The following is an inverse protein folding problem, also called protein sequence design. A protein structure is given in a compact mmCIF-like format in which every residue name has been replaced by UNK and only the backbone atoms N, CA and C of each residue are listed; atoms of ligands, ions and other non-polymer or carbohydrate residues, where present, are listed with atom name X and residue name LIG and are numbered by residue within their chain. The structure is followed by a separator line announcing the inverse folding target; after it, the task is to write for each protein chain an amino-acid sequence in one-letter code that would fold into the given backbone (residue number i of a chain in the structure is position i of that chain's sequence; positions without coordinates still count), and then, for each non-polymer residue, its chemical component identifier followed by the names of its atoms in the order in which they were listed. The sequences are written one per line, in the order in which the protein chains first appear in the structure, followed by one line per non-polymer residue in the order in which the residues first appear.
data_IF_611378925965
#
_entry.id   IF_611378925965
#
_cell.length_a   1.000
_cell.length_b   1.000
_cell.length_c   1.000
_cell.angle_alpha   90.00
_cell.angle_beta   90.00
_cell.angle_gamma   90.00
#
_symmetry.space_group_name_H-M   'P 1'
#
loop_
_entity.id
_entity.type
_entity.pdbx_description
1 polymer ?
#
# COMPACT_ATOMS: atom_id res chain seq x y z
N UNK A 1 13.96 5.18 26.12
CA UNK A 1 13.78 4.06 24.86
C UNK A 1 13.99 2.85 24.95
N UNK A 2 12.58 2.06 25.14
CA UNK A 2 12.73 0.49 25.61
C UNK A 2 13.55 -0.02 24.52
N UNK A 3 14.54 -0.91 25.60
CA UNK A 3 15.54 -2.18 24.31
C UNK A 3 14.60 -3.39 24.77
N UNK A 4 14.65 -3.84 24.20
CA UNK A 4 14.34 -5.51 24.01
C UNK A 4 12.41 -5.34 24.08
N UNK A 5 12.25 -6.77 24.49
CA UNK A 5 10.69 -7.69 23.97
C UNK A 5 9.66 -6.98 23.91
N UNK A 6 9.52 -5.79 25.14
CA UNK A 6 8.41 -4.66 24.89
C UNK A 6 8.19 -3.95 23.92
N UNK A 7 8.51 -4.08 22.31
CA UNK A 7 8.76 -3.49 21.73
C UNK A 7 7.92 -4.69 20.40
N UNK A 8 7.47 -5.77 20.95
CA UNK A 8 7.25 -6.89 20.07
C UNK A 8 6.12 -7.79 21.05
N UNK A 9 6.33 -7.77 22.16
CA UNK A 9 5.56 -8.62 23.12
C UNK A 9 4.83 -7.54 24.03
N UNK A 10 3.33 -8.07 24.01
CA UNK A 10 2.36 -6.46 24.74
C UNK A 10 1.93 -7.34 26.16
N UNK A 11 2.33 -8.17 26.43
CA UNK A 11 1.49 -9.01 27.73
C UNK A 11 2.57 -9.63 28.72
N UNK A 12 3.62 -9.81 28.30
CA UNK A 12 4.64 -10.53 29.33
C UNK A 12 5.66 -9.81 30.86
N UNK A 13 5.25 -8.16 30.12
CA UNK A 13 6.17 -7.27 30.46
C UNK A 13 5.64 -6.46 31.45
N UNK A 14 3.91 -6.55 32.04
CA UNK A 14 3.35 -5.76 32.71
C UNK A 14 2.84 -4.76 31.94
N UNK A 15 1.75 -3.02 32.64
CA UNK A 15 1.10 -2.68 32.18
C UNK A 15 1.87 -1.30 31.59
N UNK A 16 1.73 -1.10 30.37
CA UNK A 16 2.13 -0.09 29.33
C UNK A 16 1.68 1.01 29.41
N UNK A 17 2.24 2.10 30.63
CA UNK A 17 1.42 3.04 30.63
C UNK A 17 1.36 4.53 29.17
N UNK A 18 1.99 4.43 28.61
CA UNK A 18 2.50 5.36 27.70
C UNK A 18 3.42 5.11 26.68
N UNK A 19 3.24 5.47 25.69
CA UNK A 19 5.01 5.41 24.34
C UNK A 19 5.36 6.72 23.96
N UNK A 20 6.67 6.68 24.08
CA UNK A 20 6.92 8.11 23.39
C UNK A 20 7.19 8.06 22.06
N UNK A 21 7.02 8.13 20.86
CA UNK A 21 6.57 7.80 19.63
C UNK A 21 7.54 9.04 18.96
N UNK A 22 8.71 8.57 18.34
CA UNK A 22 9.57 9.08 17.22
C UNK A 22 8.93 8.94 15.74
N UNK A 23 8.21 10.49 15.51
CA UNK A 23 7.90 10.71 14.34
C UNK A 23 8.97 10.39 13.20
N UNK A 24 8.27 10.52 12.16
CA UNK A 24 9.14 10.45 10.90
C UNK A 24 8.89 11.26 10.02
N UNK A 25 9.98 11.48 9.21
CA UNK A 25 9.49 13.21 8.27
C UNK A 25 9.30 11.78 6.51
N UNK A 26 8.02 12.18 6.22
CA UNK A 26 7.02 11.86 5.21
C UNK A 26 6.96 12.88 4.03
N UNK A 27 6.88 12.26 2.58
CA UNK A 27 6.97 13.40 1.48
C UNK A 27 5.47 14.14 1.44
N UNK A 28 5.43 15.59 1.32
CA UNK A 28 4.16 16.07 1.40
C UNK A 28 3.34 15.22 0.01
N UNK A 29 3.67 14.58 -1.03
CA UNK A 29 3.02 14.31 -1.76
C UNK A 29 3.76 12.58 -2.12
N UNK A 30 2.34 11.91 -1.82
CA UNK A 30 2.63 10.33 -2.32
C UNK A 30 1.57 9.67 -3.33
N UNK A 31 2.22 8.77 -3.40
CA UNK A 31 1.80 8.28 -4.51
C UNK A 31 0.99 6.83 -4.36
N UNK A 32 -0.09 6.51 -4.83
CA UNK A 32 -1.38 5.61 -4.47
C UNK A 32 -1.82 4.80 -5.20
N UNK A 33 -2.06 3.39 -5.42
CA UNK A 33 -2.49 2.74 -6.05
C UNK A 33 -3.71 1.40 -5.59
N UNK A 34 -4.95 1.30 -6.15
CA UNK A 34 -5.20 0.00 -5.77
C UNK A 34 -5.93 -0.62 -6.61
N UNK A 35 -5.46 -1.67 -7.26
CA UNK A 35 -6.29 -2.64 -8.33
C UNK A 35 -7.06 -4.15 -7.50
N UNK A 36 -7.89 -4.38 -8.60
CA UNK A 36 -8.17 -5.28 -8.09
C UNK A 36 -8.57 -6.44 -9.19
N UNK A 37 -8.28 -8.09 -9.11
CA UNK A 37 -7.87 -8.93 -10.09
C UNK A 37 -8.73 -9.93 -10.03
N UNK A 38 -9.46 -10.59 -10.53
CA UNK A 38 -10.22 -11.73 -10.52
C UNK A 38 -9.46 -12.44 -10.26
N UNK A 39 -9.94 -14.05 -9.58
CA UNK A 39 -9.32 -15.46 -9.96
C UNK A 39 -9.14 -16.19 -11.86
N UNK A 40 -10.04 -15.84 -12.57
CA UNK A 40 -10.27 -15.86 -13.71
C UNK A 40 -9.28 -14.71 -14.88
N UNK A 41 -9.01 -14.01 -14.19
CA UNK A 41 -8.06 -12.80 -15.17
C UNK A 41 -6.73 -13.20 -14.59
N UNK A 42 -6.16 -14.40 -13.88
CA UNK A 42 -4.96 -14.31 -13.95
C UNK A 42 -4.20 -14.26 -12.28
N UNK A 43 -4.65 -13.67 -11.37
CA UNK A 43 -4.74 -13.16 -10.23
C UNK A 43 -3.55 -14.08 -9.13
N UNK A 44 -3.63 -15.52 -9.27
CA UNK A 44 -3.03 -16.14 -8.30
C UNK A 44 -1.73 -16.25 -9.32
N UNK A 45 -1.13 -16.30 -10.32
CA UNK A 45 -0.07 -15.97 -11.22
C UNK A 45 0.68 -14.70 -10.83
N UNK A 46 -0.31 -13.57 -10.48
CA UNK A 46 0.17 -12.29 -10.06
C UNK A 46 0.56 -12.06 -8.65
N UNK A 47 -0.20 -13.45 -7.95
CA UNK A 47 -0.04 -13.45 -6.43
C UNK A 47 1.61 -14.19 -6.68
N UNK A 48 1.76 -14.74 -7.36
CA UNK A 48 2.78 -16.00 -7.25
C UNK A 48 4.46 -14.70 -7.62
N UNK A 49 4.33 -13.76 -8.77
CA UNK A 49 4.75 -13.14 -8.70
C UNK A 49 5.35 -11.73 -8.16
N UNK A 50 4.24 -11.46 -7.45
CA UNK A 50 4.37 -10.43 -6.12
C UNK A 50 5.03 -11.17 -4.97
N UNK A 51 4.97 -12.26 -4.29
CA UNK A 51 6.19 -13.25 -3.61
C UNK A 51 7.51 -12.95 -4.45
N UNK A 52 7.82 -12.70 -5.50
CA UNK A 52 9.16 -12.92 -5.58
C UNK A 52 10.20 -11.29 -6.00
N UNK A 53 8.65 -10.37 -6.08
CA UNK A 53 9.17 -9.08 -6.44
C UNK A 53 9.39 -7.75 -5.44
N UNK A 54 8.15 -7.92 -4.60
CA UNK A 54 7.47 -7.39 -3.75
C UNK A 54 8.63 -6.72 -2.70
N UNK A 55 9.66 -7.94 -2.30
CA UNK A 55 10.75 -8.14 -1.01
C UNK A 55 11.79 -6.96 -1.79
N UNK A 56 12.23 -6.97 -3.46
CA UNK A 56 12.83 -6.64 -4.21
C UNK A 56 13.04 -5.04 -4.45
N UNK A 57 11.55 -4.64 -4.48
CA UNK A 57 11.32 -3.17 -4.29
C UNK A 57 11.94 -1.90 -3.61
N UNK A 58 12.47 -0.93 -4.34
CA UNK A 58 12.97 -0.05 -3.42
C UNK A 58 11.98 0.58 -1.94
N UNK A 59 12.63 0.41 -1.10
CA UNK A 59 11.99 0.77 0.54
C UNK A 59 10.80 1.92 0.19
N UNK A 60 11.15 2.71 -0.31
CA UNK A 60 9.86 3.51 -0.24
C UNK A 60 8.85 3.20 -1.09
N UNK A 61 8.53 2.17 -1.80
CA UNK A 61 7.39 1.53 -2.10
C UNK A 61 7.43 0.03 -1.28
N UNK A 62 5.64 0.09 -0.54
CA UNK A 62 5.24 -0.93 -0.24
C UNK A 62 3.85 -1.36 -0.95
N UNK A 63 3.83 -2.81 -1.83
CA UNK A 63 2.90 -3.17 -2.12
C UNK A 63 2.08 -4.53 -0.93
N UNK A 64 1.26 -4.30 -0.64
CA UNK A 64 0.07 -5.66 -0.22
C UNK A 64 -0.77 -6.16 -0.81
N UNK A 65 -1.62 -7.49 -0.25
CA UNK A 65 -2.59 -7.82 -0.56
C UNK A 65 -3.87 -8.14 0.24
N UNK A 66 -4.94 -7.62 -0.52
CA UNK A 66 -6.18 -8.20 0.41
C UNK A 66 -6.94 -9.54 -0.55
N UNK A 67 -7.21 -10.47 0.08
CA UNK A 67 -7.81 -11.08 -0.53
C UNK A 67 -9.18 -11.43 -0.13
N UNK A 68 -10.43 -11.17 -0.86
CA UNK A 68 -11.77 -10.76 -0.51
C UNK A 68 -12.74 -11.26 -1.11
N UNK A 69 -13.99 -11.16 -0.97
CA UNK A 69 -15.12 -11.41 -2.32
C UNK A 69 -15.19 -9.72 -2.69
N UNK A 70 -15.47 -9.97 -4.08
CA UNK A 70 -16.25 -9.08 -4.90
C UNK A 70 -17.38 -8.90 -4.65
N UNK A 71 -18.09 -8.72 -4.19
CA UNK A 71 -19.45 -8.05 -3.81
C UNK A 71 -20.65 -7.71 -5.18
N UNK A 72 -19.97 -6.78 -5.92
CA UNK A 72 -20.31 -6.37 -7.22
C UNK A 72 -20.63 -7.29 -7.91
N UNK A 73 -19.37 -8.39 -8.09
CA UNK A 73 -19.58 -9.63 -9.37
C UNK A 73 -19.85 -11.00 -8.97
N UNK A 74 -20.82 -11.07 -8.36
CA UNK A 74 -21.79 -12.53 -7.93
C UNK A 74 -20.67 -13.05 -6.78
N UNK A 75 -20.37 -12.29 -6.00
CA UNK A 75 -19.25 -12.23 -5.15
C UNK A 75 -18.16 -13.32 -5.08
N UNK A 76 -18.05 -13.65 -6.24
CA UNK A 76 -16.64 -13.99 -6.84
C UNK A 76 -15.14 -13.87 -6.18
N UNK A 77 -13.80 -15.04 -5.82
CA UNK A 77 -12.88 -14.05 -5.03
C UNK A 77 -11.91 -13.24 -6.22
N UNK A 78 -11.44 -12.43 -5.24
CA UNK A 78 -10.63 -11.49 -5.73
C UNK A 78 -9.52 -11.22 -5.19
N UNK A 79 -8.28 -10.66 -6.19
CA UNK A 79 -6.91 -9.77 -4.98
C UNK A 79 -6.69 -8.72 -5.46
N UNK A 80 -6.93 -8.02 -4.09
CA UNK A 80 -6.18 -6.53 -4.18
C UNK A 80 -4.97 -6.14 -3.91
N UNK A 81 -4.32 -5.79 -4.89
CA UNK A 81 -3.28 -4.80 -4.65
C UNK A 81 -3.05 -3.86 -4.28
N UNK A 82 -2.21 -3.34 -2.91
CA UNK A 82 -2.78 -1.93 -2.75
C UNK A 82 -1.46 -1.64 -2.42
N UNK A 83 -1.02 0.28 -2.61
CA UNK A 83 0.27 0.31 -2.36
C UNK A 83 0.18 1.80 -2.63
N UNK A 84 1.37 2.06 -1.73
CA UNK A 84 1.88 3.14 -1.25
C UNK A 84 2.94 3.47 -1.49
N UNK A 85 3.94 4.75 -2.65
CA UNK A 85 4.71 4.96 -2.35
C UNK A 85 5.14 6.51 -2.02
N UNK A 86 6.42 6.42 -1.61
CA UNK A 86 7.02 7.81 -1.07
C UNK A 86 7.73 8.46 -1.83
N UNK A 87 6.52 9.13 -2.83
CA UNK A 87 7.37 10.02 -4.02
C UNK A 87 5.80 10.06 -5.17
N UNK A 88 6.31 10.59 -6.08
CA UNK A 88 5.32 10.74 -7.33
C UNK A 88 5.19 10.18 -8.56
N UNK A 89 4.70 10.14 -8.90
CA UNK A 89 3.96 9.67 -10.12
C UNK A 89 5.40 9.06 -11.75
N UNK A 90 5.84 10.20 -11.02
CA UNK A 90 6.65 11.03 -12.94
C UNK A 90 7.91 9.46 -12.39
N UNK A 91 8.27 9.02 -11.18
CA UNK A 91 8.96 8.04 -10.53
C UNK A 91 9.08 6.56 -10.64
N UNK A 92 7.51 6.62 -10.23
CA UNK A 92 6.25 5.27 -9.86
C UNK A 92 6.66 4.56 -10.89
N UNK A 93 6.07 5.46 -11.91
CA UNK A 93 5.38 4.72 -12.94
C UNK A 93 6.43 3.68 -13.92
N UNK A 94 7.51 4.53 -14.32
CA UNK A 94 8.63 4.08 -15.09
C UNK A 94 9.63 2.31 -13.99
N UNK A 95 9.34 2.79 -12.73
CA UNK A 95 9.83 2.16 -11.93
C UNK A 95 8.90 0.58 -11.94
N UNK A 96 7.58 1.20 -11.93
CA UNK A 96 6.20 -0.55 -12.09
C UNK A 96 6.65 -1.05 -13.30
N UNK A 97 6.46 -0.33 -14.21
CA UNK A 97 6.53 -0.61 -15.81
C UNK A 97 8.23 -1.56 -15.97
N UNK A 98 9.58 -1.34 -15.48
CA UNK A 98 10.68 -2.15 -15.29
C UNK A 98 10.73 -3.38 -14.25
N UNK A 99 10.06 -3.12 -13.27
CA UNK A 99 10.33 -4.01 -12.25
C UNK A 99 8.85 -5.24 -11.89
N UNK A 100 7.96 -4.41 -12.08
CA UNK A 100 6.46 -5.60 -12.13
C UNK A 100 5.34 -5.10 -13.30
N UNK A 101 6.35 -4.94 -14.59
CA UNK A 101 5.01 -4.73 -15.76
C UNK A 101 3.46 -5.88 -15.58
N UNK A 102 3.46 -7.13 -14.84
CA UNK A 102 2.65 -7.96 -15.16
C UNK A 102 1.10 -7.12 -14.30
N UNK A 103 1.46 -6.62 -13.43
CA UNK A 103 0.46 -5.56 -12.76
C UNK A 103 -0.27 -4.34 -13.35
N UNK A 104 0.16 -4.34 -15.18
CA UNK A 104 -0.48 -3.55 -15.71
C UNK A 104 -1.14 -2.39 -15.47
N UNK A 105 -0.57 -1.69 -14.80
CA UNK A 105 -1.03 -0.40 -14.09
C UNK A 105 -0.87 1.03 -15.28
N UNK A 106 -1.97 1.34 -15.19
CA UNK A 106 -2.03 2.82 -16.11
C UNK A 106 -1.75 3.33 -15.73
N UNK A 107 -1.76 5.06 -15.78
CA UNK A 107 -1.47 6.29 -15.41
C UNK A 107 -2.39 6.44 -13.93
N UNK A 108 -3.82 6.26 -14.93
CA UNK A 108 -4.63 6.60 -14.47
C UNK A 108 -5.20 6.06 -12.79
N UNK A 109 -4.14 4.74 -13.01
CA UNK A 109 -4.92 3.81 -11.45
C UNK A 109 -4.10 4.48 -10.29
N UNK A 110 -3.10 4.89 -10.67
CA UNK A 110 -2.30 6.01 -9.69
C UNK A 110 -2.87 7.47 -9.25
N UNK A 111 -2.32 7.41 -7.68
CA UNK A 111 -3.31 8.59 -7.44
C UNK A 111 -2.29 9.93 -6.56
N UNK A 112 -2.14 11.09 -6.31
CA UNK A 112 -1.24 11.34 -5.85
C UNK A 112 -2.10 12.08 -4.74
N UNK A 113 -1.36 11.71 -3.46
CA UNK A 113 -2.25 12.37 -2.50
C UNK A 113 -1.36 12.75 -1.55
N UNK A 114 -2.02 13.36 -0.25
CA UNK A 114 -1.14 13.43 1.01
C UNK A 114 -1.28 12.24 1.79
N UNK A 115 0.09 11.72 2.43
CA UNK A 115 0.04 10.96 3.35
C UNK A 115 -1.24 10.55 4.24
N UNK A 116 -1.62 11.53 4.81
CA UNK A 116 -2.77 10.96 5.58
C UNK A 116 -4.18 10.45 5.00
N UNK A 117 -4.58 11.20 3.70
CA UNK A 117 -5.45 10.97 2.70
C UNK A 117 -5.01 9.78 2.61
N UNK A 118 -4.00 9.02 2.38
CA UNK A 118 -4.20 7.25 2.00
C UNK A 118 -4.33 6.09 2.67
N UNK A 119 -4.39 7.16 4.48
CA UNK A 119 -4.52 6.24 5.75
C UNK A 119 -6.33 6.13 5.78
N UNK A 120 -6.62 7.35 5.32
CA UNK A 120 -8.10 8.03 5.79
C UNK A 120 -9.02 7.71 4.12
N UNK A 121 -8.68 6.69 3.59
CA UNK A 121 -9.48 7.02 1.78
C UNK A 121 -10.64 7.95 1.83
N UNK A 122 -11.66 8.07 2.89
CA UNK A 122 -12.77 9.01 3.16
C UNK A 122 -12.18 10.37 2.69
N UNK A 123 -11.24 10.97 3.24
CA UNK A 123 -10.84 11.75 3.36
C UNK A 123 -10.18 12.42 2.12
N UNK A 124 -9.84 11.26 0.91
CA UNK A 124 -8.96 11.54 -0.47
C UNK A 124 -10.26 12.39 -1.45
N UNK A 125 -12.06 12.01 -1.05
CA UNK A 125 -12.84 12.15 -1.71
C UNK A 125 -13.13 13.59 -2.18
N UNK A 126 -12.28 14.52 -1.38
CA UNK A 126 -12.44 15.83 -0.91
C UNK A 126 -10.52 16.36 -1.45
N UNK A 127 -10.77 16.53 -2.95
CA UNK A 127 -9.71 16.83 -3.88
C UNK A 127 -8.93 18.18 -2.72
N UNK A 128 -7.92 18.07 -3.22
CA UNK A 128 -6.88 19.47 -2.93
C UNK A 128 -7.78 20.66 -2.46
N UNK A 129 -8.58 21.44 -1.54
CA UNK A 129 -8.92 22.59 -1.02
C UNK A 129 -8.01 23.64 -1.86
N UNK A 130 -8.13 24.68 -3.11
CA UNK A 130 -7.61 25.24 -3.72
C UNK A 130 -8.20 26.91 -2.23
N UNK A 131 -7.18 27.03 -2.07
CA UNK A 131 -7.42 28.33 -1.76
C UNK A 131 -8.54 29.48 -2.56
#
# INVERSE_FOLDING_TARGET
MFSGPIRGSGTSFGVILSWNLKLVSIPEVVTFFKVDRALEEGAVDLVHIWQEVANRLPEDIFIRLKLQHWREHDNKFMVRFVAMYLGKIDTLLPMMDQRFPELSLKQKDYIETSWVETTYPSLARHGPKTD
#
